data_IF_322517234776
#
_entry.id   IF_322517234776
#
_cell.length_a   1.000
_cell.length_b   1.000
_cell.length_c   1.000
_cell.angle_alpha   90.00
_cell.angle_beta   90.00
_cell.angle_gamma   90.00
#
_symmetry.space_group_name_H-M   'P 1'
#
loop_
_entity.id
_entity.type
_entity.pdbx_description
1 polymer ?
#
# COMPACT_ATOMS: atom_id res chain seq x y z
N UNK A 1 -18.38 39.93 61.33
CA UNK A 1 -17.12 39.65 60.35
C UNK A 1 -17.67 38.42 59.70
N UNK A 2 -17.42 37.92 58.84
CA UNK A 2 -18.20 37.26 58.16
C UNK A 2 -16.97 36.23 57.15
N UNK A 3 -16.51 35.31 57.24
CA UNK A 3 -15.07 34.74 56.51
C UNK A 3 -16.10 33.74 55.69
N UNK A 4 -15.53 34.66 54.06
CA UNK A 4 -15.68 34.27 53.03
C UNK A 4 -14.43 32.77 52.29
N UNK A 5 -15.11 32.13 52.63
CA UNK A 5 -14.33 30.38 52.71
C UNK A 5 -14.06 30.40 50.69
N UNK A 6 -13.16 30.83 50.32
CA UNK A 6 -12.98 30.58 48.53
C UNK A 6 -12.66 29.41 48.21
N UNK A 7 -13.73 28.68 48.15
CA UNK A 7 -13.43 27.12 47.53
C UNK A 7 -12.63 27.15 46.16
N UNK A 8 -11.45 27.07 45.74
CA UNK A 8 -11.24 26.98 44.78
C UNK A 8 -11.46 25.64 44.03
N UNK A 9 -12.20 25.41 43.23
CA UNK A 9 -12.08 24.07 42.14
C UNK A 9 -11.10 24.16 41.14
N UNK A 10 -10.16 23.29 41.54
CA UNK A 10 -8.95 22.97 40.49
C UNK A 10 -9.37 22.26 39.51
N UNK A 11 -9.56 22.51 38.27
CA UNK A 11 -10.19 21.66 37.80
C UNK A 11 -8.79 21.10 36.62
N UNK A 12 -8.60 19.81 37.06
CA UNK A 12 -7.52 19.49 36.46
C UNK A 12 -7.97 18.37 35.05
N UNK A 13 -7.54 19.53 34.01
CA UNK A 13 -7.70 18.94 32.38
C UNK A 13 -6.70 17.99 32.34
N UNK A 14 -7.40 16.66 32.42
CA UNK A 14 -6.56 15.52 31.76
C UNK A 14 -6.13 15.38 30.84
N UNK A 15 -5.18 15.80 29.95
CA UNK A 15 -5.42 15.60 28.50
C UNK A 15 -4.59 14.09 28.50
N UNK A 16 -5.73 13.51 27.80
CA UNK A 16 -5.05 12.02 27.85
C UNK A 16 -4.52 12.08 25.94
N UNK A 17 -3.07 12.25 26.18
CA UNK A 17 -2.04 12.05 25.27
C UNK A 17 -2.17 10.81 24.87
N UNK A 18 -3.32 10.30 23.48
CA UNK A 18 -3.30 9.90 22.98
C UNK A 18 -1.97 9.33 22.28
N UNK A 19 -1.18 8.60 22.37
CA UNK A 19 0.15 7.84 21.52
C UNK A 19 -0.76 7.45 20.79
N UNK A 20 -0.58 7.90 19.15
CA UNK A 20 -1.28 7.25 18.26
C UNK A 20 -0.06 6.26 17.90
N UNK A 21 -0.10 5.02 17.77
CA UNK A 21 0.94 4.23 17.50
C UNK A 21 0.96 4.21 16.15
N UNK A 22 2.21 4.39 15.72
CA UNK A 22 2.37 4.55 14.10
C UNK A 22 3.54 2.97 13.77
N UNK A 23 2.86 1.95 12.98
CA UNK A 23 4.05 1.13 12.45
C UNK A 23 4.63 1.97 10.88
N UNK A 24 6.21 1.66 10.66
CA UNK A 24 6.83 2.18 9.09
C UNK A 24 7.54 1.05 8.89
N UNK A 25 7.43 0.69 7.36
CA UNK A 25 8.36 -0.01 6.76
C UNK A 25 9.05 -0.02 5.58
N UNK A 26 9.97 -0.33 5.63
CA UNK A 26 10.73 -0.60 3.97
C UNK A 26 10.68 -1.72 3.27
N UNK A 27 9.78 -2.80 3.98
CA UNK A 27 9.52 -4.38 3.33
C UNK A 27 8.14 -4.47 2.95
N UNK A 28 8.29 -4.03 1.69
CA UNK A 28 6.72 -3.49 0.72
C UNK A 28 7.32 -4.36 -0.85
N UNK A 29 6.62 -5.28 -0.88
CA UNK A 29 6.79 -5.89 -2.16
C UNK A 29 5.78 -6.24 -2.83
N UNK A 30 5.74 -5.24 -4.39
CA UNK A 30 4.87 -5.18 -5.51
C UNK A 30 5.93 -6.38 -6.82
N UNK A 31 4.49 -7.23 -6.60
CA UNK A 31 5.20 -8.02 -7.80
C UNK A 31 3.59 -7.64 -8.58
N UNK A 32 3.87 -7.64 -10.22
CA UNK A 32 2.90 -7.82 -11.59
C UNK A 32 3.59 -8.91 -12.47
N UNK A 33 2.68 -9.10 -13.17
CA UNK A 33 2.78 -9.84 -14.27
C UNK A 33 1.54 -9.71 -15.63
N UNK A 34 1.75 -9.10 -16.37
CA UNK A 34 0.89 -8.85 -17.26
C UNK A 34 0.72 -9.19 -18.68
N UNK A 35 1.21 -10.39 -18.24
CA UNK A 35 1.51 -11.72 -19.78
C UNK A 35 -0.06 -11.91 -19.70
N UNK A 36 -0.74 -12.15 -20.83
CA UNK A 36 -2.08 -13.20 -21.27
C UNK A 36 -1.95 -14.43 -20.28
N UNK A 37 -0.50 -15.60 -20.42
CA UNK A 37 -0.56 -16.26 -19.96
C UNK A 37 0.71 -16.00 -18.99
N UNK A 38 -0.43 -16.44 -18.02
CA UNK A 38 0.78 -16.09 -16.63
C UNK A 38 1.51 -17.31 -16.15
N UNK A 39 1.75 -18.35 -17.05
CA UNK A 39 2.89 -19.13 -17.22
C UNK A 39 4.24 -18.42 -17.34
N UNK A 40 4.05 -17.69 -18.23
CA UNK A 40 5.72 -16.95 -18.73
C UNK A 40 5.65 -15.67 -17.94
N UNK A 41 6.54 -15.37 -17.77
CA UNK A 41 6.84 -14.10 -17.27
C UNK A 41 7.89 -12.89 -17.56
N UNK A 42 7.79 -13.27 -19.12
CA UNK A 42 8.40 -12.19 -19.85
C UNK A 42 8.25 -10.70 -19.57
N UNK A 43 7.00 -10.54 -19.14
CA UNK A 43 6.98 -9.07 -18.67
C UNK A 43 6.60 -8.86 -17.20
N UNK A 44 6.95 -9.83 -16.43
CA UNK A 44 7.23 -10.07 -15.04
C UNK A 44 7.80 -8.76 -14.45
N UNK A 45 7.36 -7.95 -13.08
CA UNK A 45 8.74 -7.35 -12.68
C UNK A 45 8.33 -7.67 -11.03
N UNK A 46 9.16 -6.96 -9.81
CA UNK A 46 8.88 -6.64 -9.05
C UNK A 46 9.86 -5.32 -8.20
N UNK A 47 9.32 -5.11 -7.27
CA UNK A 47 9.90 -4.07 -6.40
C UNK A 47 9.67 -4.65 -5.24
N UNK A 48 11.03 -4.52 -4.59
CA UNK A 48 11.08 -4.96 -2.93
C UNK A 48 11.43 -3.82 -1.43
N UNK A 49 11.38 -2.60 -2.36
CA UNK A 49 11.86 -1.12 -1.89
C UNK A 49 10.67 -0.30 -1.75
N UNK A 50 9.40 -1.24 -1.83
CA UNK A 50 8.27 0.06 -1.03
C UNK A 50 8.22 0.05 0.23
N UNK A 51 7.69 1.60 0.84
CA UNK A 51 7.72 2.24 1.90
C UNK A 51 6.14 2.08 2.62
N UNK A 52 6.31 1.73 3.50
CA UNK A 52 4.69 1.58 4.12
C UNK A 52 4.61 2.30 5.24
N UNK A 53 3.68 2.83 5.89
CA UNK A 53 2.99 3.20 7.12
C UNK A 53 1.59 2.99 7.34
N UNK A 54 1.20 2.44 8.63
CA UNK A 54 0.08 2.22 9.34
C UNK A 54 -0.31 2.93 10.49
N UNK A 55 -1.61 3.78 10.87
CA UNK A 55 -1.64 4.22 11.83
C UNK A 55 -2.55 3.68 12.39
N UNK A 56 -2.41 3.00 13.88
CA UNK A 56 -3.10 1.46 14.31
C UNK A 56 -4.88 2.05 14.75
N UNK A 57 -4.45 3.57 15.32
CA UNK A 57 -5.84 4.14 15.96
C UNK A 57 -6.83 4.47 14.92
N UNK A 58 -6.32 4.88 14.07
CA UNK A 58 -6.77 5.23 12.60
C UNK A 58 -7.80 4.30 11.78
N UNK A 59 -6.87 3.21 11.82
CA UNK A 59 -6.82 2.23 10.42
C UNK A 59 -6.42 2.86 9.39
N UNK A 60 -5.53 4.02 9.31
CA UNK A 60 -4.90 4.42 8.06
C UNK A 60 -4.12 3.84 7.50
N UNK A 61 -3.98 3.77 6.16
CA UNK A 61 -2.39 2.75 5.67
C UNK A 61 -1.85 3.84 4.32
N UNK A 62 -0.93 3.55 4.41
CA UNK A 62 -0.29 4.69 3.25
C UNK A 62 0.74 3.55 2.37
N UNK A 63 0.65 3.88 1.23
CA UNK A 63 2.40 3.09 0.46
C UNK A 63 2.96 3.69 -0.41
N UNK A 64 4.17 4.05 -0.52
CA UNK A 64 4.92 4.39 -1.75
C UNK A 64 5.59 3.58 -1.93
N UNK A 65 5.74 3.63 -3.56
CA UNK A 65 6.59 2.48 -4.04
C UNK A 65 7.41 3.35 -5.19
N UNK A 66 8.58 3.44 -5.36
CA UNK A 66 9.33 4.16 -6.51
C UNK A 66 9.28 3.18 -7.74
N UNK A 67 8.76 3.76 -9.14
CA UNK A 67 9.08 3.23 -9.98
C UNK A 67 9.83 2.95 -10.72
N UNK A 68 11.42 3.42 -10.46
CA UNK A 68 12.07 3.14 -11.08
C UNK A 68 12.96 1.43 -10.31
N UNK A 69 12.45 1.08 -9.35
CA UNK A 69 12.54 -0.24 -8.38
C UNK A 69 12.43 -1.22 -9.15
N UNK A 70 11.28 -1.25 -10.32
CA UNK A 70 11.53 -2.80 -10.81
C UNK A 70 12.17 -2.66 -12.13
N UNK A 71 12.84 -3.96 -11.84
CA UNK A 71 13.66 -4.26 -12.64
C UNK A 71 13.15 -5.83 -13.36
N UNK A 72 13.92 -5.69 -14.51
CA UNK A 72 13.69 -6.88 -15.55
C UNK A 72 14.70 -7.89 -15.88
N UNK A 73 14.52 -8.80 -16.46
CA UNK A 73 15.26 -9.65 -17.33
C UNK A 73 15.93 -9.03 -18.55
N UNK A 74 14.96 -7.98 -19.00
CA UNK A 74 15.67 -7.40 -20.10
C UNK A 74 15.50 -5.81 -20.30
N UNK A 75 16.95 -5.49 -20.22
CA UNK A 75 17.21 -4.22 -20.30
C UNK A 75 16.61 -3.34 -21.14
N UNK A 76 16.15 -3.55 -22.48
CA UNK A 76 15.59 -2.74 -23.27
C UNK A 76 14.14 -2.70 -22.70
N UNK A 77 13.46 -4.07 -22.41
CA UNK A 77 12.14 -3.78 -21.80
C UNK A 77 12.05 -2.94 -20.64
N UNK A 78 13.19 -2.72 -19.53
CA UNK A 78 13.16 -2.04 -18.72
C UNK A 78 13.40 -0.47 -19.08
N UNK A 79 14.07 -0.30 -20.47
CA UNK A 79 14.26 1.25 -20.59
C UNK A 79 12.59 1.60 -20.96
N UNK A 80 11.56 0.71 -21.75
CA UNK A 80 10.57 0.80 -22.27
C UNK A 80 9.47 0.98 -20.62
N UNK A 81 9.88 -0.09 -20.00
CA UNK A 81 8.75 0.16 -18.86
C UNK A 81 8.96 1.63 -18.49
N UNK A 82 10.40 2.85 -18.31
CA UNK A 82 10.56 3.77 -17.86
C UNK A 82 10.29 4.57 -18.37
N UNK A 83 10.49 4.64 -19.18
CA UNK A 83 10.80 5.67 -20.32
C UNK A 83 9.03 6.17 -20.92
N UNK A 84 8.84 4.70 -21.89
CA UNK A 84 7.26 5.06 -22.58
C UNK A 84 6.22 4.72 -22.30
N UNK A 85 6.21 3.94 -21.29
CA UNK A 85 5.33 3.29 -20.37
C UNK A 85 4.53 3.90 -19.17
N UNK A 86 5.77 4.19 -18.27
CA UNK A 86 5.19 4.77 -17.04
C UNK A 86 5.57 6.10 -16.97
N UNK A 87 7.14 6.65 -17.70
CA UNK A 87 7.33 8.38 -17.98
C UNK A 87 8.23 8.57 -16.52
N UNK A 88 9.00 7.51 -15.80
CA UNK A 88 9.16 7.30 -13.96
C UNK A 88 9.86 8.75 -14.28
N UNK A 89 10.59 9.43 -14.75
CA UNK A 89 11.34 10.70 -14.68
C UNK A 89 10.45 11.92 -14.11
N UNK A 90 8.88 11.53 -14.93
CA UNK A 90 7.77 12.62 -14.59
C UNK A 90 7.34 12.02 -13.26
N UNK A 91 6.52 10.65 -13.15
CA UNK A 91 5.75 9.93 -12.27
C UNK A 91 6.64 9.34 -11.82
N UNK A 92 7.63 9.34 -10.90
CA UNK A 92 8.64 8.73 -10.05
C UNK A 92 8.07 7.63 -8.89
N UNK A 93 6.70 7.74 -8.83
CA UNK A 93 6.21 6.84 -7.45
C UNK A 93 4.50 6.22 -8.10
N UNK A 94 4.03 5.04 -7.85
CA UNK A 94 2.68 4.73 -7.53
C UNK A 94 2.56 5.13 -5.82
N UNK A 95 1.39 5.20 -5.44
CA UNK A 95 1.03 5.47 -4.05
C UNK A 95 0.03 5.15 -4.03
N UNK A 96 -0.43 4.41 -2.72
CA UNK A 96 -1.51 4.18 -2.24
C UNK A 96 -2.00 4.92 -0.98
N UNK A 97 -3.17 5.59 -0.87
CA UNK A 97 -3.82 6.10 0.71
C UNK A 97 -5.07 5.75 1.01
N UNK A 98 -5.07 5.10 1.82
CA UNK A 98 -6.81 4.63 2.43
C UNK A 98 -6.55 3.80 3.61
N UNK A 99 -7.73 3.04 4.06
CA UNK A 99 -8.09 2.83 5.34
C UNK A 99 -8.19 1.34 5.11
N UNK A 100 -7.99 0.35 6.64
CA UNK A 100 -8.22 -0.91 6.69
C UNK A 100 -10.15 -1.31 7.07
N UNK A 101 -10.68 -1.42 6.53
CA UNK A 101 -11.80 -2.09 6.94
C UNK A 101 -12.10 -2.99 7.61
N UNK A 102 -12.38 -3.11 8.97
CA UNK A 102 -12.55 -5.07 9.60
C UNK A 102 -11.25 -5.38 10.48
N UNK A 103 -10.22 -3.91 10.58
CA UNK A 103 -8.73 -4.07 11.26
C UNK A 103 -9.19 -3.25 12.47
N UNK A 104 -8.70 -4.02 13.83
CA UNK A 104 -8.83 -4.02 14.95
C UNK A 104 -7.41 -3.92 15.44
N UNK A 105 -6.89 -3.18 16.37
CA UNK A 105 -5.38 -3.01 17.00
C UNK A 105 -5.41 -4.56 18.21
N UNK A 106 -6.16 -4.64 18.75
CA UNK A 106 -6.22 -5.84 19.28
C UNK A 106 -6.04 -7.08 18.59
N UNK A 107 -6.30 -6.62 17.46
CA UNK A 107 -5.85 -8.07 16.28
C UNK A 107 -4.19 -8.34 16.55
N UNK A 108 -3.54 -6.73 16.65
CA UNK A 108 -1.93 -7.01 16.33
C UNK A 108 -1.22 -7.59 17.67
N UNK A 109 -2.04 -8.55 18.45
CA UNK A 109 -1.75 -8.67 20.19
C UNK A 109 -1.84 -10.39 20.16
N UNK A 110 -2.42 -10.91 18.92
CA UNK A 110 -2.81 -12.30 18.96
C UNK A 110 -2.24 -13.12 17.10
N UNK A 111 -1.23 -14.02 17.57
CA UNK A 111 -1.03 -14.70 16.37
C UNK A 111 -2.52 -14.73 15.66
N UNK A 112 -2.63 -14.83 14.16
CA UNK A 112 -4.02 -15.77 13.42
C UNK A 112 -3.82 -15.05 12.18
N UNK A 113 -5.11 -15.30 11.55
CA UNK A 113 -5.03 -14.88 10.02
C UNK A 113 -6.39 -13.93 10.04
N UNK A 114 -6.62 -12.93 9.71
CA UNK A 114 -7.65 -11.94 9.52
C UNK A 114 -7.96 -11.63 7.89
N UNK A 115 -9.13 -11.70 7.99
CA UNK A 115 -9.52 -11.03 6.23
C UNK A 115 -10.54 -9.64 6.26
N UNK A 116 -9.81 -8.15 6.00
CA UNK A 116 -9.91 -7.02 5.84
C UNK A 116 -10.37 -6.64 4.50
N UNK A 117 -10.80 -5.51 4.42
CA UNK A 117 -10.74 -4.40 3.31
C UNK A 117 -9.75 -3.56 3.15
N UNK A 118 -9.20 -2.94 1.98
CA UNK A 118 -8.28 -2.09 1.65
C UNK A 118 -9.33 -1.31 0.56
N UNK A 119 -9.53 0.30 1.44
CA UNK A 119 -10.44 1.25 0.45
C UNK A 119 -9.89 2.83 0.73
N UNK A 120 -9.70 3.05 -0.23
CA UNK A 120 -8.84 4.52 -0.59
C UNK A 120 -8.44 4.66 -1.95
N UNK A 121 -7.29 5.16 -2.08
CA UNK A 121 -7.02 6.02 -3.78
C UNK A 121 -5.41 5.88 -4.26
N UNK A 122 -5.64 4.95 -4.96
CA UNK A 122 -4.23 4.88 -5.91
C UNK A 122 -3.73 5.82 -6.97
N UNK A 123 -2.41 6.15 -6.65
CA UNK A 123 -2.51 7.07 -7.68
C UNK A 123 -0.68 6.21 -8.75
N UNK A 124 -1.05 6.15 -9.93
CA UNK A 124 -0.18 5.85 -10.62
C UNK A 124 -0.54 6.49 -12.19
N UNK A 125 0.97 6.76 -12.66
CA UNK A 125 1.24 7.39 -13.76
C UNK A 125 0.05 8.56 -13.61
N UNK A 126 0.93 9.39 -12.59
CA UNK A 126 -0.20 10.65 -12.66
C UNK A 126 -1.52 10.88 -12.38
N UNK A 127 -1.76 9.85 -12.33
CA UNK A 127 -3.47 9.43 -12.62
C UNK A 127 -4.17 8.77 -11.44
N UNK A 128 -4.88 9.38 -10.15
CA UNK A 128 -5.37 9.05 -9.06
C UNK A 128 -7.24 8.37 -9.51
N UNK A 129 -7.04 7.48 -9.05
CA UNK A 129 -8.48 6.09 -9.05
C UNK A 129 -8.72 6.06 -7.27
N UNK A 130 -10.16 5.57 -7.29
CA UNK A 130 -10.75 4.95 -6.15
C UNK A 130 -9.96 3.16 -5.90
N UNK A 131 -10.14 3.04 -5.52
CA UNK A 131 -9.30 1.55 -4.59
C UNK A 131 -9.88 0.83 -3.69
N UNK A 132 -10.53 -0.53 -3.86
CA UNK A 132 -11.14 -1.54 -2.87
C UNK A 132 -10.53 -2.51 -3.41
N UNK A 133 -10.03 -3.07 -2.30
CA UNK A 133 -9.35 -4.54 -2.70
C UNK A 133 -9.01 -5.75 -1.70
N UNK A 134 -9.41 -7.04 -1.15
CA UNK A 134 -9.50 -8.08 0.04
C UNK A 134 -7.90 -8.09 0.28
N UNK A 135 -7.79 -7.63 1.75
CA UNK A 135 -6.11 -7.73 2.42
C UNK A 135 -6.60 -9.13 3.41
N UNK A 136 -5.64 -9.87 3.09
CA UNK A 136 -5.23 -10.94 4.30
C UNK A 136 -4.29 -10.51 5.47
N UNK A 137 -4.56 -9.81 6.55
CA UNK A 137 -3.43 -9.49 7.35
C UNK A 137 -3.45 -11.18 8.31
N UNK A 138 -2.20 -10.82 8.42
CA UNK A 138 -1.54 -12.37 8.87
C UNK A 138 -0.48 -11.86 10.31
N UNK A 139 -0.79 -12.44 11.67
CA UNK A 139 0.00 -11.49 12.39
C UNK A 139 0.96 -12.92 13.11
N UNK A 140 2.06 -12.76 13.79
CA UNK A 140 2.92 -14.09 13.17
C UNK A 140 4.02 -13.53 14.79
N UNK A 141 3.70 -13.84 15.85
CA UNK A 141 4.79 -13.46 16.58
C UNK A 141 5.15 -11.93 16.70
N UNK A 142 6.40 -11.45 16.40
CA UNK A 142 6.59 -9.84 16.34
C UNK A 142 6.40 -8.87 14.83
N UNK A 143 5.54 -9.80 14.36
CA UNK A 143 5.50 -9.09 12.57
C UNK A 143 4.04 -8.98 12.30
N UNK A 144 3.26 -8.27 11.50
CA UNK A 144 2.39 -8.24 10.66
C UNK A 144 2.92 -8.11 9.35
N UNK A 145 2.19 -9.09 8.61
CA UNK A 145 1.72 -9.22 6.99
C UNK A 145 0.96 -8.75 6.52
N UNK A 146 0.48 -8.02 5.35
CA UNK A 146 -0.31 -7.40 4.99
C UNK A 146 -0.38 -8.18 3.48
N UNK A 147 -1.04 -9.10 3.12
CA UNK A 147 -0.95 -10.13 1.66
C UNK A 147 -2.41 -9.44 0.60
N UNK A 148 -2.13 -8.05 -0.69
CA UNK A 148 -3.20 -7.92 -1.36
C UNK A 148 -3.02 -8.18 -2.82
N UNK A 149 -3.87 -9.59 -3.56
CA UNK A 149 -4.14 -9.55 -4.53
C UNK A 149 -5.25 -8.90 -5.57
N UNK A 150 -5.02 -7.92 -6.46
CA UNK A 150 -5.86 -7.14 -7.11
C UNK A 150 -5.41 -7.12 -8.83
N UNK A 151 -5.96 -6.42 -9.38
CA UNK A 151 -6.03 -6.21 -10.88
C UNK A 151 -6.26 -4.52 -11.59
N UNK A 152 -5.60 -4.26 -12.23
CA UNK A 152 -5.64 -2.90 -12.90
C UNK A 152 -5.55 -3.36 -14.69
N UNK A 153 -6.38 -2.24 -14.77
CA UNK A 153 -6.24 -2.32 -16.66
C UNK A 153 -5.48 -0.96 -16.74
N UNK A 154 -4.06 -0.91 -17.55
CA UNK A 154 -3.29 0.23 -17.96
C UNK A 154 -4.08 1.49 -18.19
N UNK A 155 -5.18 1.99 -19.17
CA UNK A 155 -6.04 2.14 -19.81
C UNK A 155 -6.06 3.37 -18.55
N UNK A 156 -6.97 2.71 -17.65
CA UNK A 156 -7.26 3.61 -16.61
C UNK A 156 -6.05 4.30 -15.87
N UNK A 157 -5.08 4.49 -15.98
CA UNK A 157 -4.12 5.33 -15.83
C UNK A 157 -3.17 5.93 -16.91
N UNK A 158 -3.98 6.13 -17.75
CA UNK A 158 -3.51 6.51 -18.97
C UNK A 158 -1.88 5.71 -19.54
N UNK A 159 -1.77 4.84 -19.55
CA UNK A 159 -0.60 4.11 -19.64
C UNK A 159 -1.04 3.49 -21.03
N UNK A 160 -0.39 3.89 -22.53
CA UNK A 160 -0.43 3.53 -23.61
C UNK A 160 0.37 2.31 -23.45
N UNK A 161 -0.45 1.53 -24.50
CA UNK A 161 0.32 -0.29 -24.34
C UNK A 161 0.58 -0.26 -26.18
N UNK A 162 1.00 -0.29 -26.66
CA UNK A 162 1.51 -0.45 -28.25
C UNK A 162 0.64 -1.47 -28.44
N UNK A 163 0.24 -1.07 -30.05
CA UNK A 163 -0.67 -2.01 -30.81
C UNK A 163 0.16 -3.65 -30.62
N UNK A 164 1.78 -3.74 -31.32
CA UNK A 164 2.57 -4.51 -31.60
C UNK A 164 2.58 -6.00 -30.21
N UNK A 165 2.48 -4.74 -29.20
CA UNK A 165 2.67 -5.50 -27.45
C UNK A 165 1.31 -6.46 -27.63
N UNK A 166 0.07 -5.04 -27.21
CA UNK A 166 -1.22 -5.58 -26.38
C UNK A 166 -1.54 -7.17 -27.22
N UNK A 167 -1.50 -7.86 -27.88
CA UNK A 167 -2.10 -8.98 -27.68
C UNK A 167 -0.79 -10.10 -27.06
N UNK A 168 -0.01 -10.09 -26.30
CA UNK A 168 0.79 -10.43 -25.46
C UNK A 168 0.57 -10.29 -23.90
N UNK A 169 -0.53 -9.22 -23.95
CA UNK A 169 -0.46 -8.53 -22.53
C UNK A 169 -2.03 -9.06 -22.33
N UNK A 170 -2.35 -9.13 -20.78
CA UNK A 170 -3.80 -9.12 -20.55
C UNK A 170 -3.83 -7.84 -20.25
N UNK A 171 -5.52 -7.67 -20.87
CA UNK A 171 -6.46 -6.94 -20.43
C UNK A 171 -6.07 -6.23 -18.75
N UNK A 172 -6.29 -6.90 -17.83
CA UNK A 172 -6.40 -6.61 -16.65
C UNK A 172 -5.14 -7.39 -15.53
N UNK A 173 -4.28 -6.31 -15.64
CA UNK A 173 -2.31 -6.63 -15.08
C UNK A 173 -2.86 -7.15 -13.56
N UNK A 174 -2.41 -8.60 -12.82
CA UNK A 174 -2.53 -8.92 -11.78
C UNK A 174 -1.53 -7.91 -11.10
N UNK A 175 -1.66 -7.89 -10.24
CA UNK A 175 -0.16 -7.24 -9.31
C UNK A 175 -0.75 -7.68 -7.87
N UNK A 176 0.74 -8.66 -6.52
CA UNK A 176 0.38 -9.12 -5.77
C UNK A 176 0.96 -8.21 -4.60
N UNK A 177 0.78 -7.63 -3.85
CA UNK A 177 1.51 -6.92 -3.01
C UNK A 177 1.75 -7.50 -1.27
N UNK A 178 2.77 -6.90 -0.80
CA UNK A 178 3.16 -8.13 0.53
C UNK A 178 4.08 -6.87 1.35
N UNK A 179 3.29 -6.82 2.11
CA UNK A 179 4.03 -5.62 3.10
C UNK A 179 4.04 -6.16 4.55
N UNK A 180 5.44 -5.79 4.99
CA UNK A 180 5.76 -6.60 6.22
C UNK A 180 6.04 -5.37 7.59
N UNK A 181 4.92 -5.19 8.46
CA UNK A 181 5.57 -4.30 9.18
C UNK A 181 6.37 -5.32 11.11
N UNK A 182 6.98 -4.63 11.63
CA UNK A 182 7.58 -4.99 12.34
C UNK A 182 6.94 -5.02 13.50
N UNK A 183 6.21 -5.51 14.74
CA UNK A 183 5.65 -5.19 15.88
C UNK A 183 6.42 -4.90 17.11
N UNK A 184 6.97 -4.35 17.97
CA UNK A 184 7.20 -4.06 18.93
C UNK A 184 7.10 -4.31 20.28
#
# INVERSE_FOLDING_TARGET
>A
MKKILLFAFFFILVVNLINAQTYKTRDANIYFNPNKDLSHKDYASQSKEGTAVLKVETSEVALLVPMKTFHFNNALLEEHFNENYLHTNKFPNATFKGKLTGFNKDQLTKDGIYNLSSEGQVTLHGVTKDFKAPVKMTVKGKSVTFDCSFKIKAEDFAIDIPGLVKPKLADLTPIDAAIVFPLN
#
